data_IF_903141881604
#
_entry.id   IF_903141881604
#
_cell.length_a   1.000
_cell.length_b   1.000
_cell.length_c   1.000
_cell.angle_alpha   90.00
_cell.angle_beta   90.00
_cell.angle_gamma   90.00
#
_symmetry.space_group_name_H-M   'P 1'
#
loop_
_entity.id
_entity.type
_entity.pdbx_description
1 polymer ?
#
# COMPACT_ATOMS: atom_id res chain seq x y z
N UNK A 1 -0.88 -8.00 -27.45
CA UNK A 1 -2.78 -6.55 -26.59
C UNK A 1 -1.84 -6.59 -25.21
N UNK A 2 -1.77 -5.52 -24.63
CA UNK A 2 -1.69 -5.01 -23.66
C UNK A 2 -2.57 -5.36 -22.71
N UNK A 3 -2.17 -5.89 -21.76
CA UNK A 3 -2.89 -6.88 -20.84
C UNK A 3 -2.97 -5.58 -19.31
N UNK A 4 -3.87 -5.08 -19.27
CA UNK A 4 -4.74 -3.74 -18.38
C UNK A 4 -5.19 -5.25 -17.24
N UNK A 5 -5.01 -4.33 -16.33
CA UNK A 5 -6.26 -4.75 -15.28
C UNK A 5 -5.61 -3.71 -13.80
N UNK A 6 -6.87 -3.72 -13.04
CA UNK A 6 -6.82 -3.09 -12.36
C UNK A 6 -7.32 -3.96 -11.06
N UNK A 7 -7.05 -3.51 -9.68
CA UNK A 7 -7.18 -4.30 -8.71
C UNK A 7 -7.23 -3.56 -7.38
N UNK A 8 -7.99 -3.57 -6.54
CA UNK A 8 -8.63 -2.85 -5.19
C UNK A 8 -7.98 -3.32 -4.60
N UNK A 9 -7.41 -3.19 -3.24
CA UNK A 9 -6.86 -3.75 -2.08
C UNK A 9 -7.60 -3.27 -1.20
N UNK A 10 -8.07 -4.07 0.15
CA UNK A 10 -8.72 -3.56 1.47
C UNK A 10 -7.39 -4.46 2.29
N UNK A 11 -7.01 -3.27 3.02
CA UNK A 11 -6.06 -3.59 3.98
C UNK A 11 -6.63 -3.34 5.40
N UNK A 12 -6.42 -3.80 6.67
CA UNK A 12 -6.47 -3.33 8.04
C UNK A 12 -5.53 -3.69 8.74
N UNK A 13 -4.90 -2.43 9.82
CA UNK A 13 -3.64 -2.49 10.42
C UNK A 13 -3.82 -3.07 11.88
N UNK A 14 -2.77 -3.85 11.82
CA UNK A 14 -2.64 -4.58 13.29
C UNK A 14 -2.09 -4.38 14.27
N UNK A 15 -1.05 -3.22 13.83
CA UNK A 15 -0.18 -2.43 15.04
C UNK A 15 -0.27 -1.07 14.27
N UNK A 16 0.05 0.16 15.16
CA UNK A 16 0.31 1.55 14.77
C UNK A 16 0.94 1.49 13.53
N UNK A 17 0.84 2.31 12.61
CA UNK A 17 1.47 2.55 11.28
C UNK A 17 1.82 3.97 11.25
N UNK A 18 3.41 4.18 11.09
CA UNK A 18 4.20 5.69 11.03
C UNK A 18 4.95 5.53 9.73
N UNK A 19 3.93 6.54 8.84
CA UNK A 19 4.74 6.34 7.63
C UNK A 19 5.29 8.11 7.76
N UNK A 20 6.62 8.04 8.01
CA UNK A 20 7.15 9.92 8.61
C UNK A 20 7.18 10.44 7.18
N UNK A 21 7.41 12.01 7.32
CA UNK A 21 7.28 13.25 6.40
C UNK A 21 8.52 13.16 6.23
N UNK A 22 9.60 12.77 6.28
CA UNK A 22 11.68 12.69 6.18
C UNK A 22 12.21 13.36 6.98
N UNK A 23 11.35 13.69 8.19
CA UNK A 23 12.46 14.61 9.43
C UNK A 23 11.10 15.47 10.36
N UNK A 24 11.83 16.02 11.28
CA UNK A 24 11.09 16.90 12.18
C UNK A 24 10.42 17.96 11.67
N UNK A 25 9.75 17.96 12.04
CA UNK A 25 8.86 19.50 11.56
C UNK A 25 7.71 20.06 13.01
N UNK A 26 8.72 21.50 13.00
CA UNK A 26 7.20 22.02 13.53
C UNK A 26 5.72 21.71 13.52
N UNK A 27 5.30 21.78 14.60
CA UNK A 27 3.57 21.36 14.61
C UNK A 27 3.23 20.63 16.35
N UNK A 28 2.41 19.75 16.12
CA UNK A 28 1.73 19.04 17.10
C UNK A 28 2.50 18.34 17.84
N UNK A 29 3.25 17.53 16.39
CA UNK A 29 4.66 16.62 17.26
C UNK A 29 5.52 16.87 16.01
N UNK A 30 6.56 16.26 16.90
CA UNK A 30 8.36 16.45 16.35
C UNK A 30 7.75 15.62 14.54
N UNK A 31 7.51 14.45 14.82
CA UNK A 31 7.39 13.60 13.83
C UNK A 31 6.03 13.20 12.91
N UNK A 32 5.41 13.92 12.21
CA UNK A 32 4.53 13.60 11.61
C UNK A 32 4.03 12.87 11.04
N UNK A 33 3.43 12.46 10.73
CA UNK A 33 2.49 11.29 9.34
C UNK A 33 2.33 11.78 8.31
N UNK A 34 2.62 11.14 6.70
CA UNK A 34 2.31 11.45 5.42
C UNK A 34 0.61 11.54 5.47
N UNK A 35 0.47 12.91 4.78
CA UNK A 35 -0.98 13.65 4.58
C UNK A 35 -1.31 13.46 3.20
N UNK A 36 -2.60 13.57 2.64
CA UNK A 36 -3.54 13.92 1.41
C UNK A 36 -3.60 16.13 1.80
N UNK A 37 -2.85 16.51 0.76
CA UNK A 37 -2.66 17.98 0.79
C UNK A 37 -4.34 18.79 1.02
N UNK A 38 -4.79 18.26 -0.14
CA UNK A 38 -6.39 18.91 0.07
C UNK A 38 -6.95 18.50 1.40
N UNK A 39 -7.13 17.49 2.01
CA UNK A 39 -7.89 17.10 3.21
C UNK A 39 -7.11 17.14 4.29
N UNK A 40 -6.14 16.79 4.46
CA UNK A 40 -5.15 16.52 5.68
C UNK A 40 -5.53 15.23 6.25
N UNK A 41 -5.86 14.65 5.23
CA UNK A 41 -6.31 12.97 5.91
C UNK A 41 -4.69 12.11 5.59
N UNK A 42 -4.28 11.56 6.78
CA UNK A 42 -3.48 10.19 6.80
C UNK A 42 -3.92 9.58 5.29
N UNK A 43 -2.58 9.29 4.70
CA UNK A 43 -2.90 8.17 3.77
C UNK A 43 -1.33 7.50 3.79
N UNK A 44 -1.22 6.43 3.47
CA UNK A 44 0.26 5.17 3.08
C UNK A 44 0.54 5.62 1.75
N UNK A 45 1.53 5.85 1.34
CA UNK A 45 2.15 6.32 -0.39
C UNK A 45 2.20 4.97 -0.93
N UNK A 46 1.59 5.06 -1.97
CA UNK A 46 1.96 3.95 -3.06
C UNK A 46 3.52 3.75 -3.06
N UNK A 47 4.78 4.47 -3.10
CA UNK A 47 6.00 4.43 -3.09
C UNK A 47 6.33 3.58 -1.97
N UNK A 48 5.71 3.56 -0.63
CA UNK A 48 6.22 3.27 0.72
C UNK A 48 5.77 1.48 0.34
N UNK A 49 4.13 1.50 -0.31
CA UNK A 49 3.87 -0.13 0.03
C UNK A 49 4.50 -0.46 -1.59
N UNK A 50 4.99 0.05 -2.22
CA UNK A 50 5.96 -0.07 -3.48
C UNK A 50 7.23 -0.96 -2.99
N UNK A 51 7.48 0.33 -2.23
CA UNK A 51 9.00 -0.15 -1.65
C UNK A 51 8.95 -1.81 -1.02
N UNK A 52 8.17 -1.44 0.14
CA UNK A 52 7.84 -2.47 1.15
C UNK A 52 7.38 -4.26 -0.10
N UNK A 53 6.38 -4.00 -0.55
CA UNK A 53 6.21 -5.27 -1.20
C UNK A 53 7.37 -5.64 -2.39
N UNK A 54 7.93 -5.06 -3.28
CA UNK A 54 9.38 -5.29 -3.62
C UNK A 54 10.36 -5.83 -2.86
N UNK A 55 10.79 -5.13 -1.96
CA UNK A 55 11.84 -5.92 -0.37
C UNK A 55 11.15 -6.89 -0.21
N UNK A 56 10.21 -7.34 0.19
CA UNK A 56 9.34 -8.61 0.82
C UNK A 56 9.57 -9.62 -0.39
N UNK A 57 8.93 -9.01 -1.95
CA UNK A 57 9.34 -10.42 -2.71
C UNK A 57 10.25 -10.89 -3.21
N UNK A 58 11.56 -9.77 -3.25
CA UNK A 58 12.93 -10.13 -3.50
C UNK A 58 13.28 -10.79 -2.19
N UNK A 59 12.94 -10.87 -1.10
CA UNK A 59 13.52 -11.75 0.09
C UNK A 59 12.91 -13.14 -0.46
N UNK A 60 11.31 -12.89 -0.38
CA UNK A 60 10.68 -14.45 -0.97
C UNK A 60 11.44 -14.95 -2.11
N UNK A 61 12.00 -14.90 -2.86
CA UNK A 61 12.50 -14.98 -3.96
C UNK A 61 13.77 -15.45 -4.44
N UNK A 62 14.40 -14.90 -2.96
CA UNK A 62 15.64 -14.95 -2.74
C UNK A 62 16.75 -14.58 -2.93
N UNK A 63 16.28 -12.93 -4.05
CA UNK A 63 17.03 -12.14 -4.83
C UNK A 63 17.57 -10.75 -3.90
N UNK A 64 17.74 -10.48 -2.96
CA UNK A 64 17.63 -9.61 -2.60
C UNK A 64 18.47 -8.12 -2.85
N UNK A 65 18.99 -8.20 -3.65
CA UNK A 65 19.83 -7.15 -4.37
C UNK A 65 18.59 -6.40 -5.32
N UNK A 66 17.53 -7.72 -5.79
CA UNK A 66 16.41 -6.82 -6.50
C UNK A 66 15.71 -5.71 -5.33
N UNK A 67 15.73 -5.75 -4.18
CA UNK A 67 14.92 -4.71 -3.66
C UNK A 67 15.72 -3.58 -3.13
N UNK A 68 16.75 -3.14 -3.84
CA UNK A 68 17.93 -2.16 -3.75
C UNK A 68 17.52 -1.08 -4.79
N UNK A 69 18.26 0.09 -5.61
CA UNK A 69 17.99 0.87 -6.19
C UNK A 69 18.88 0.68 -7.43
N UNK A 70 19.62 0.20 -7.45
CA UNK A 70 20.86 0.02 -8.51
C UNK A 70 21.02 -1.46 -9.12
N UNK A 71 20.52 -2.57 -8.40
CA UNK A 71 19.98 -3.94 -9.15
C UNK A 71 21.34 -4.46 -9.58
N UNK A 72 22.99 -4.11 -9.86
CA UNK A 72 23.97 -4.43 -9.61
C UNK A 72 24.40 -6.14 -9.57
N UNK A 73 24.09 -6.52 -8.52
CA UNK A 73 24.05 -7.50 -8.44
C UNK A 73 22.80 -9.00 -9.05
N UNK A 74 22.64 -8.54 -10.48
CA UNK A 74 21.66 -9.21 -10.90
C UNK A 74 21.89 -9.39 -12.20
N UNK A 75 22.53 -10.90 -12.46
CA UNK A 75 22.98 -11.23 -13.99
C UNK A 75 20.96 -11.71 -14.69
N UNK A 76 21.00 -10.74 -15.84
CA UNK A 76 19.63 -11.13 -16.75
C UNK A 76 18.76 -10.53 -15.83
N UNK A 77 18.40 -9.12 -15.03
CA UNK A 77 17.83 -8.61 -14.17
C UNK A 77 16.44 -8.66 -14.88
N UNK A 78 15.67 -8.78 -16.62
CA UNK A 78 14.60 -8.99 -16.94
C UNK A 78 13.65 -9.85 -17.01
N UNK A 79 15.02 -11.31 -16.62
CA UNK A 79 14.41 -12.39 -16.29
C UNK A 79 14.30 -12.75 -14.76
N UNK A 80 14.05 -11.88 -13.67
CA UNK A 80 13.86 -12.00 -12.31
C UNK A 80 12.67 -11.16 -12.69
N UNK A 81 11.56 -12.04 -11.51
CA UNK A 81 10.21 -11.72 -11.52
C UNK A 81 9.52 -10.26 -10.77
N UNK A 82 10.57 -9.84 -9.55
CA UNK A 82 10.65 -8.95 -9.00
C UNK A 82 11.18 -7.61 -9.93
N UNK A 83 12.23 -7.37 -10.52
CA UNK A 83 12.98 -6.89 -11.53
C UNK A 83 11.38 -6.42 -12.47
N UNK A 84 11.22 -7.76 -13.13
CA UNK A 84 10.41 -7.43 -14.05
C UNK A 84 9.05 -7.15 -13.52
N UNK A 85 8.33 -7.06 -12.62
CA UNK A 85 7.01 -6.72 -12.08
C UNK A 85 7.60 -4.75 -11.31
N UNK A 86 8.35 -4.54 -10.42
CA UNK A 86 8.84 -3.43 -9.73
C UNK A 86 10.00 -2.82 -11.06
N UNK A 87 10.51 -2.50 -12.11
CA UNK A 87 11.59 -2.21 -12.71
C UNK A 87 12.79 -2.19 -12.13
N UNK A 88 13.99 -1.77 -12.85
CA UNK A 88 15.27 -2.03 -12.86
C UNK A 88 16.30 -1.08 -13.42
N UNK A 89 17.53 -0.93 -12.35
CA UNK A 89 18.30 -0.19 -13.70
C UNK A 89 19.52 -1.28 -14.19
N UNK A 90 19.82 -1.16 -15.53
CA UNK A 90 20.97 -2.00 -15.89
C UNK A 90 21.95 -0.99 -16.04
N UNK A 91 23.20 -1.46 -15.71
CA UNK A 91 24.35 -1.13 -15.56
C UNK A 91 25.11 -2.02 -16.55
N UNK A 92 25.41 -2.03 -17.93
CA UNK A 92 26.00 -2.53 -19.27
C UNK A 92 26.81 -3.55 -18.83
N UNK A 93 26.83 -5.02 -18.65
CA UNK A 93 27.67 -5.71 -18.14
C UNK A 93 28.90 -5.54 -19.25
N UNK A 94 30.33 -5.38 -18.36
CA UNK A 94 31.72 -5.67 -19.52
C UNK A 94 31.24 -7.24 -19.96
N UNK A 95 31.63 -7.32 -20.70
CA UNK A 95 31.22 -9.09 -21.31
C UNK A 95 33.29 -9.39 -21.09
N UNK A 96 33.90 -9.05 -20.23
CA UNK A 96 35.30 -8.72 -19.90
C UNK A 96 35.71 -9.22 -18.02
N UNK A 97 35.87 -10.33 -17.25
CA UNK A 97 36.66 -9.79 -16.25
C UNK A 97 37.08 -8.80 -16.20
N UNK A 98 37.30 -8.36 -15.06
CA UNK A 98 38.67 -7.53 -14.51
C UNK A 98 39.87 -8.05 -14.50
N UNK A 99 40.47 -7.31 -15.68
CA UNK A 99 42.29 -8.28 -15.78
C UNK A 99 43.09 -7.13 -14.61
N UNK A 100 43.39 -8.03 -13.80
CA UNK A 100 44.35 -7.37 -12.72
C UNK A 100 45.62 -6.84 -13.02
N UNK A 101 46.06 -6.52 -13.84
CA UNK A 101 47.40 -5.93 -14.72
C UNK A 101 47.67 -4.15 -14.15
N UNK A 102 48.52 -4.41 -13.07
CA UNK A 102 48.91 -3.29 -12.36
C UNK A 102 49.41 -2.64 -13.16
N UNK A 103 48.86 -1.70 -14.23
CA UNK A 103 49.88 -0.85 -14.86
C UNK A 103 48.83 -0.05 -15.73
N UNK A 104 48.07 1.47 -15.37
CA UNK A 104 47.65 2.05 -16.10
C UNK A 104 47.72 3.19 -15.54
N UNK A 105 48.04 4.72 -16.20
CA UNK A 105 48.19 6.11 -15.49
C UNK A 105 46.88 6.05 -16.96
N UNK A 106 45.76 6.01 -16.68
CA UNK A 106 44.80 6.17 -17.81
C UNK A 106 43.70 7.05 -17.08
N UNK A 107 43.00 7.80 -17.73
CA UNK A 107 42.50 9.12 -17.91
C UNK A 107 40.77 8.59 -17.17
N UNK A 108 40.40 8.92 -16.20
CA UNK A 108 39.18 8.79 -15.83
C UNK A 108 37.61 8.11 -16.57
N UNK A 109 37.68 6.83 -16.54
CA UNK A 109 36.77 6.12 -17.53
C UNK A 109 34.98 6.94 -17.48
N UNK A 110 34.44 7.29 -18.67
CA UNK A 110 33.53 7.54 -19.10
C UNK A 110 32.60 6.79 -18.08
N UNK A 111 31.82 7.65 -17.42
CA UNK A 111 30.52 7.24 -16.57
C UNK A 111 29.53 6.15 -17.59
N UNK A 112 29.76 5.16 -17.39
CA UNK A 112 28.79 4.11 -17.89
C UNK A 112 27.56 4.31 -17.64
N UNK A 113 26.56 4.10 -19.15
CA UNK A 113 25.49 4.78 -19.87
C UNK A 113 24.33 3.96 -19.00
N UNK A 114 23.75 4.09 -17.88
CA UNK A 114 22.50 3.38 -17.08
C UNK A 114 21.23 3.66 -17.89
N UNK A 115 20.73 2.27 -18.21
CA UNK A 115 19.53 2.14 -18.53
C UNK A 115 18.39 1.75 -17.71
N UNK A 116 17.45 2.98 -17.17
CA UNK A 116 16.11 2.64 -16.43
C UNK A 116 15.44 1.78 -16.95
N UNK A 117 14.80 1.00 -16.33
CA UNK A 117 13.57 -0.06 -17.07
C UNK A 117 12.26 0.07 -16.33
N UNK A 118 11.23 0.51 -17.26
CA UNK A 118 10.08 0.74 -15.97
C UNK A 118 9.66 -0.83 -15.34
N UNK A 119 8.91 -0.80 -13.94
CA UNK A 119 7.70 -1.97 -13.82
C UNK A 119 6.46 -2.34 -14.45
N UNK A 120 5.57 -3.42 -14.64
CA UNK A 120 4.58 -3.20 -14.91
C UNK A 120 3.54 -2.68 -14.00
N UNK A 121 3.50 -2.94 -12.89
CA UNK A 121 2.61 -2.47 -12.08
C UNK A 121 2.61 -0.90 -11.03
N UNK A 122 1.47 -0.31 -11.38
CA UNK A 122 1.69 0.88 -10.67
C UNK A 122 0.91 0.91 -9.56
N UNK A 123 1.22 0.95 -8.17
CA UNK A 123 0.64 0.94 -6.77
C UNK A 123 0.53 2.36 -6.29
N UNK A 124 -0.67 2.57 -5.92
CA UNK A 124 -1.48 3.90 -5.84
C UNK A 124 -1.41 3.96 -4.04
N UNK A 125 -1.77 5.05 -3.67
CA UNK A 125 -1.65 5.76 -2.49
C UNK A 125 -2.57 4.93 -1.81
N UNK A 126 -2.85 4.51 -0.09
CA UNK A 126 -3.93 3.89 0.14
C UNK A 126 -4.25 4.91 0.95
N UNK A 127 -5.63 4.88 0.85
CA UNK A 127 -6.64 6.00 1.28
C UNK A 127 -7.33 5.36 2.98
N UNK A 128 -7.54 6.55 3.54
CA UNK A 128 -8.74 5.33 5.07
C UNK A 128 -9.62 5.70 4.33
N UNK A 129 -10.37 4.41 4.41
CA UNK A 129 -11.44 3.97 4.52
C UNK A 129 -12.56 3.61 5.64
N UNK A 130 -11.74 3.04 7.04
CA UNK A 130 -12.67 2.98 8.12
C UNK A 130 -11.83 3.55 9.33
N UNK A 131 -12.06 4.38 10.11
CA UNK A 131 -11.30 4.79 10.96
C UNK A 131 -11.65 5.32 12.71
N UNK A 132 -10.74 4.00 13.42
CA UNK A 132 -11.36 3.55 14.48
C UNK A 132 -11.45 4.99 15.77
N UNK A 133 -12.62 4.97 16.36
CA UNK A 133 -12.47 5.91 17.21
C UNK A 133 -13.54 6.22 18.54
N UNK A 134 -12.65 5.87 19.61
CA UNK A 134 -13.36 5.82 20.87
C UNK A 134 -14.90 6.48 21.17
N UNK A 135 -15.52 5.71 21.75
CA UNK A 135 -17.09 6.30 22.14
C UNK A 135 -17.24 6.00 23.43
N UNK A 136 -18.36 6.74 23.87
CA UNK A 136 -19.43 6.05 24.95
C UNK A 136 -20.00 4.75 25.18
N UNK A 137 -19.52 3.59 23.89
CA UNK A 137 -20.45 2.68 23.89
C UNK A 137 -19.00 1.93 23.18
N UNK A 138 -17.95 1.99 23.10
CA UNK A 138 -16.71 1.36 23.04
C UNK A 138 -16.28 1.83 21.62
N UNK A 139 -15.57 1.59 21.20
CA UNK A 139 -15.12 1.84 19.87
C UNK A 139 -15.68 1.40 18.52
N UNK A 140 -15.75 2.37 17.59
CA UNK A 140 -16.58 2.72 16.57
C UNK A 140 -15.61 3.23 15.37
N UNK A 141 -16.10 2.53 14.08
CA UNK A 141 -15.72 3.11 12.91
C UNK A 141 -16.18 4.08 11.79
N UNK A 142 -15.19 4.99 12.33
CA UNK A 142 -15.49 6.46 11.18
C UNK A 142 -15.51 6.49 9.93
N UNK A 143 -16.83 6.54 8.91
CA UNK A 143 -16.22 6.96 7.33
C UNK A 143 -17.38 8.17 7.02
N UNK A 144 -16.98 8.55 5.81
CA UNK A 144 -18.06 9.13 5.14
C UNK A 144 -18.70 8.02 3.89
N UNK A 145 -19.88 8.80 3.53
CA UNK A 145 -20.84 8.04 2.37
C UNK A 145 -19.67 7.71 1.21
N UNK A 146 -19.25 8.54 0.25
CA UNK A 146 -18.77 9.10 -0.75
C UNK A 146 -17.34 7.96 -0.28
N UNK A 147 -16.39 8.52 0.04
CA UNK A 147 -15.47 7.12 0.62
C UNK A 147 -15.77 5.85 0.10
N UNK A 148 -16.73 5.09 1.49
CA UNK A 148 -17.34 3.77 1.11
C UNK A 148 -17.48 3.75 -0.26
N UNK A 149 -18.43 4.46 -1.23
CA UNK A 149 -18.83 3.83 -2.34
C UNK A 149 -17.89 4.35 -3.60
N UNK A 150 -16.50 4.69 -3.14
CA UNK A 150 -15.17 5.24 -3.82
C UNK A 150 -14.30 4.21 -4.01
N UNK A 151 -14.68 3.33 -2.99
CA UNK A 151 -14.10 1.88 -2.33
C UNK A 151 -14.93 0.71 -2.83
N UNK A 152 -16.09 1.03 -3.57
CA UNK A 152 -16.73 -0.26 -4.06
C UNK A 152 -17.87 -0.82 -3.16
N UNK A 153 -17.52 -0.09 -1.95
CA UNK A 153 -19.11 -0.27 -0.91
C UNK A 153 -20.08 0.07 -1.23
N UNK A 154 -21.51 -0.72 -0.95
CA UNK A 154 -22.80 -0.60 -1.40
C UNK A 154 -23.18 0.22 0.10
N UNK A 155 -23.50 1.26 0.21
CA UNK A 155 -24.36 2.36 1.27
C UNK A 155 -25.83 1.87 1.21
N UNK A 156 -26.75 1.26 1.38
CA UNK A 156 -27.98 1.23 1.10
C UNK A 156 -28.86 2.15 2.20
N UNK A 157 -30.03 2.94 1.83
CA UNK A 157 -30.79 3.88 2.52
C UNK A 157 -30.11 4.75 3.22
N UNK A 158 -29.56 5.55 3.05
CA UNK A 158 -28.77 7.26 3.51
C UNK A 158 -30.16 7.48 3.82
N UNK A 159 -30.29 8.97 4.80
CA UNK A 159 -31.21 10.14 4.18
C UNK A 159 -30.42 11.03 3.30
N UNK A 160 -31.50 11.22 3.11
CA UNK A 160 -31.56 11.98 1.69
C UNK A 160 -30.35 13.27 2.00
N UNK A 161 -30.45 14.30 3.19
CA UNK A 161 -29.51 15.02 3.70
C UNK A 161 -29.33 14.75 5.03
N UNK A 162 -28.09 15.06 6.31
CA UNK A 162 -28.66 15.08 7.84
C UNK A 162 -27.12 16.63 7.64
N UNK A 163 -27.50 17.11 8.97
CA UNK A 163 -26.77 18.05 8.91
C UNK A 163 -25.59 17.53 9.40
N UNK A 164 -23.99 18.74 9.46
CA UNK A 164 -23.15 18.77 10.09
C UNK A 164 -22.99 18.85 11.06
N UNK A 165 -23.27 18.18 12.33
CA UNK A 165 -23.56 17.94 13.43
C UNK A 165 -24.07 16.70 13.86
N UNK A 166 -24.73 16.18 13.13
CA UNK A 166 -25.21 15.01 13.10
C UNK A 166 -24.78 13.62 12.13
N UNK A 167 -24.33 12.14 12.71
CA UNK A 167 -24.15 10.91 11.87
C UNK A 167 -25.34 9.72 11.18
N UNK A 168 -24.67 9.20 10.52
CA UNK A 168 -25.77 7.97 10.17
C UNK A 168 -24.81 6.64 10.64
N UNK A 169 -26.01 5.89 11.30
CA UNK A 169 -25.07 4.29 11.94
C UNK A 169 -25.72 3.41 11.33
N UNK A 170 -24.98 2.51 11.44
CA UNK A 170 -25.19 0.63 11.27
C UNK A 170 -25.90 0.40 12.06
N UNK A 171 -26.39 0.36 12.79
CA UNK A 171 -27.35 -0.04 13.79
C UNK A 171 -28.11 1.39 14.47
N UNK A 172 -29.54 0.43 15.26
CA UNK A 172 -30.60 1.42 16.07
C UNK A 172 -29.81 2.10 17.01
N UNK A 173 -30.13 3.14 16.80
CA UNK A 173 -29.60 4.74 17.56
C UNK A 173 -30.29 5.57 17.95
N UNK A 174 -30.84 6.38 18.82
CA UNK A 174 -31.54 7.82 18.85
C UNK A 174 -31.18 8.53 19.73
N UNK A 175 -30.31 8.56 20.87
CA UNK A 175 -29.19 9.29 21.53
C UNK A 175 -28.06 9.82 20.73
N UNK A 176 -27.72 11.00 21.31
CA UNK A 176 -26.60 11.51 20.80
C UNK A 176 -25.08 10.49 20.97
N UNK A 177 -24.04 10.34 20.08
CA UNK A 177 -23.03 9.81 20.37
C UNK A 177 -21.52 10.28 20.40
N UNK A 178 -20.60 10.10 20.88
CA UNK A 178 -19.28 11.28 21.17
C UNK A 178 -18.25 10.26 19.68
N UNK A 179 -17.72 10.91 19.51
CA UNK A 179 -16.29 10.87 18.47
C UNK A 179 -15.30 11.08 18.87
N UNK A 180 -14.73 10.73 20.34
CA UNK A 180 -13.48 11.56 21.28
C UNK A 180 -14.27 12.67 22.13
N UNK A 181 -13.73 13.40 21.72
CA UNK A 181 -14.46 14.92 22.12
C UNK A 181 -15.79 16.05 21.92
N UNK A 182 -16.17 15.45 19.94
CA UNK A 182 -16.79 15.68 19.58
C UNK A 182 -18.47 15.13 19.94
N UNK A 183 -19.53 15.73 19.88
CA UNK A 183 -20.61 15.50 20.45
C UNK A 183 -21.49 15.21 18.85
N UNK A 184 -21.83 14.29 18.34
CA UNK A 184 -22.89 14.18 17.51
C UNK A 184 -24.25 13.36 17.57
N UNK A 185 -25.27 14.32 17.65
CA UNK A 185 -26.93 14.01 17.04
C UNK A 185 -26.75 12.32 15.87
N UNK A 186 -27.76 11.74 16.00
CA UNK A 186 -28.39 10.83 15.01
C UNK A 186 -28.95 10.84 14.22
N UNK A 187 -29.34 11.13 13.24
CA UNK A 187 -29.78 11.01 11.82
C UNK A 187 -30.54 10.22 11.06
N UNK A 188 -30.00 9.03 11.08
CA UNK A 188 -30.90 7.82 10.86
C UNK A 188 -30.05 6.55 10.62
N UNK A 189 -30.35 5.43 10.43
CA UNK A 189 -30.14 4.24 10.27
C UNK A 189 -29.52 3.79 8.71
N UNK A 190 -28.48 3.57 8.49
CA UNK A 190 -28.00 2.73 7.44
C UNK A 190 -27.41 1.10 6.96
N UNK A 191 -26.95 0.55 6.09
CA UNK A 191 -26.26 -0.55 5.54
C UNK A 191 -25.41 -0.25 5.08
N UNK A 192 -24.15 -1.15 5.68
CA UNK A 192 -22.85 -1.00 4.34
C UNK A 192 -22.77 -2.50 4.40
N UNK A 193 -22.36 -2.75 2.82
CA UNK A 193 -21.87 -4.07 2.61
C UNK A 193 -20.84 -3.54 1.40
N UNK A 194 -19.63 -4.55 1.73
CA UNK A 194 -18.49 -4.70 1.08
C UNK A 194 -18.82 -5.17 -0.44
N UNK A 195 -18.41 -4.96 -1.75
CA UNK A 195 -18.73 -5.30 -2.86
C UNK A 195 -18.83 -6.79 -2.87
N UNK A 196 -20.09 -7.03 -3.96
CA UNK A 196 -20.77 -8.47 -4.13
C UNK A 196 -19.90 -9.11 -4.42
N UNK A 197 -18.99 -9.05 -4.99
CA UNK A 197 -17.88 -10.01 -6.15
C UNK A 197 -16.77 -10.04 -5.10
N UNK A 198 -16.31 -9.24 -4.05
CA UNK A 198 -15.33 -9.39 -3.05
C UNK A 198 -15.31 -10.77 -2.14
N UNK A 199 -14.60 -11.51 -1.46
CA UNK A 199 -14.13 -11.90 -0.38
C UNK A 199 -14.15 -11.41 1.00
N UNK A 200 -14.35 -10.05 0.92
CA UNK A 200 -14.33 -9.18 2.18
C UNK A 200 -15.24 -9.54 3.17
N UNK A 201 -17.08 -9.76 2.71
CA UNK A 201 -17.52 -9.82 3.42
C UNK A 201 -17.31 -11.05 4.22
N UNK A 202 -16.83 -12.18 4.37
CA UNK A 202 -16.41 -13.59 4.19
C UNK A 202 -15.39 -13.48 5.45
N UNK A 203 -14.54 -12.66 5.28
CA UNK A 203 -13.04 -12.48 6.71
C UNK A 203 -13.58 -11.91 7.81
N UNK A 204 -12.76 -12.49 9.11
CA UNK A 204 -12.70 -12.58 10.09
C UNK A 204 -13.07 -11.19 10.83
N UNK A 205 -11.74 -10.56 10.31
CA UNK A 205 -11.14 -9.10 10.30
C UNK A 205 -12.31 -8.22 9.83
N UNK A 206 -13.16 -8.24 9.14
CA UNK A 206 -14.01 -7.44 8.15
C UNK A 206 -15.72 -7.89 9.25
N UNK A 207 -15.62 -9.13 9.64
CA UNK A 207 -16.71 -9.30 10.37
C UNK A 207 -16.48 -8.73 11.90
N UNK A 208 -15.84 -8.71 12.31
CA UNK A 208 -15.34 -7.78 13.28
C UNK A 208 -15.55 -6.49 13.71
N UNK A 209 -15.95 -6.04 12.46
CA UNK A 209 -16.61 -4.16 12.57
C UNK A 209 -17.64 -4.29 12.48
N UNK A 210 -18.37 -4.14 13.23
CA UNK A 210 -19.83 -4.32 14.17
C UNK A 210 -20.35 -3.14 14.37
N UNK A 211 -19.94 -1.36 14.00
CA UNK A 211 -20.65 -0.10 14.73
C UNK A 211 -19.74 0.89 13.85
N UNK A 212 -20.03 0.96 12.40
CA UNK A 212 -19.76 1.97 11.46
C UNK A 212 -20.21 3.63 11.80
N UNK A 213 -19.91 4.73 11.57
CA UNK A 213 -20.45 5.86 11.69
C UNK A 213 -20.54 6.13 10.55
N UNK A 214 -21.38 7.11 9.81
CA UNK A 214 -21.24 8.04 8.62
C UNK A 214 -21.12 9.43 8.91
N UNK A 215 -20.25 10.45 8.71
CA UNK A 215 -20.08 11.58 8.82
C UNK A 215 -20.14 12.14 7.64
N UNK A 216 -20.32 13.65 7.94
CA UNK A 216 -20.22 14.92 6.46
C UNK A 216 -18.47 14.68 6.29
N UNK A 217 -18.26 14.70 5.32
CA UNK A 217 -16.71 14.67 4.57
C UNK A 217 -16.15 15.79 5.46
N UNK A 218 -16.89 16.91 5.60
CA UNK A 218 -16.15 18.36 6.01
C UNK A 218 -15.83 18.08 7.55
N UNK A 219 -16.47 17.04 8.69
CA UNK A 219 -16.14 16.62 9.68
C UNK A 219 -15.11 15.74 9.81
N UNK A 220 -15.12 14.79 8.96
CA UNK A 220 -14.34 13.33 8.74
C UNK A 220 -12.68 13.44 9.25
N UNK A 221 -12.34 14.72 8.33
CA UNK A 221 -10.72 14.96 8.38
C UNK A 221 -10.63 15.71 10.00
N UNK A 222 -11.12 16.46 10.37
CA UNK A 222 -11.16 16.54 11.79
C UNK A 222 -11.59 15.91 12.85
N UNK A 223 -12.41 14.44 12.50
CA UNK A 223 -12.38 13.66 13.67
C UNK A 223 -10.99 12.47 13.48
N UNK A 224 -10.72 12.79 12.32
CA UNK A 224 -9.28 11.81 12.28
C UNK A 224 -8.32 12.48 12.80
N UNK A 225 -7.95 13.36 12.33
CA UNK A 225 -6.88 14.41 12.69
C UNK A 225 -6.60 14.64 14.43
N UNK A 226 -8.03 14.16 14.95
CA UNK A 226 -8.16 14.74 16.92
C UNK A 226 -7.90 12.99 17.20
N UNK A 227 -8.28 12.08 16.63
CA UNK A 227 -7.64 10.83 17.26
C UNK A 227 -6.91 9.67 16.34
N UNK A 228 -5.90 10.56 15.93
CA UNK A 228 -4.46 9.97 15.67
C UNK A 228 -3.82 9.76 16.80
N UNK A 229 -2.99 8.45 17.22
CA UNK A 229 -2.05 8.22 18.23
C UNK A 229 -1.20 9.32 18.52
N UNK A 230 -0.56 9.44 19.37
CA UNK A 230 0.49 10.23 19.52
C UNK A 230 0.86 9.65 20.81
N UNK A 231 2.12 9.36 20.49
CA UNK A 231 2.99 8.76 21.16
C UNK A 231 4.49 9.77 21.59
N UNK A 232 5.19 10.01 23.18
CA UNK A 232 6.01 10.47 23.20
C UNK A 232 7.48 9.69 23.73
N UNK A 233 8.56 9.79 23.07
CA UNK A 233 9.85 8.23 23.18
C UNK A 233 11.14 9.17 23.99
N UNK A 234 11.65 8.42 24.61
CA UNK A 234 12.82 9.51 25.00
C UNK A 234 13.87 7.97 25.31
N UNK A 235 15.39 8.61 24.79
CA UNK A 235 16.43 7.50 24.93
C UNK A 235 16.91 7.97 26.55
N UNK A 236 16.87 6.64 27.21
CA UNK A 236 17.52 6.76 28.66
C UNK A 236 18.70 6.22 28.54
N UNK A 237 19.55 7.32 29.47
CA UNK A 237 21.24 6.90 29.70
C UNK A 237 21.35 5.65 30.49
N UNK A 238 22.49 4.91 30.14
CA UNK A 238 22.09 3.30 30.54
C UNK A 238 23.03 3.46 32.15
N UNK A 239 23.62 4.55 32.15
CA UNK A 239 24.83 4.56 33.94
C UNK A 239 24.00 5.14 34.48
N UNK A 240 22.90 6.35 34.28
CA UNK A 240 22.42 7.08 34.84
C UNK A 240 20.71 6.71 35.40
N UNK A 241 20.51 5.84 34.42
CA UNK A 241 18.72 5.51 34.47
C UNK A 241 17.79 6.70 34.03
N UNK A 242 18.67 8.12 34.14
CA UNK A 242 17.83 9.42 33.77
C UNK A 242 17.53 9.53 31.74
N UNK A 243 16.94 10.19 31.81
CA UNK A 243 16.54 10.66 29.73
C UNK A 243 18.26 11.37 29.64
N UNK A 244 18.24 11.17 28.02
CA UNK A 244 19.36 11.31 27.71
C UNK A 244 19.05 13.14 27.18
N UNK A 245 19.62 13.94 27.65
CA UNK A 245 19.14 15.36 26.63
C UNK A 245 19.27 15.27 25.48
N UNK A 246 18.19 16.35 25.07
CA UNK A 246 17.85 16.29 23.69
C UNK A 246 17.56 15.09 22.93
N UNK A 247 17.32 14.01 23.46
CA UNK A 247 16.71 12.81 23.23
C UNK A 247 15.08 12.70 22.94
N UNK A 248 14.16 13.84 23.75
CA UNK A 248 13.03 13.76 23.86
C UNK A 248 12.37 14.05 22.58
N UNK A 249 10.90 13.39 22.29
CA UNK A 249 10.76 13.27 20.73
C UNK A 249 9.37 12.69 20.87
N UNK A 250 8.37 13.49 20.40
CA UNK A 250 6.76 12.77 19.68
C UNK A 250 6.53 12.64 18.45
N UNK A 251 5.32 11.76 17.81
CA UNK A 251 5.50 11.48 17.00
C UNK A 251 3.67 10.94 16.79
N UNK A 252 3.56 10.88 15.55
CA UNK A 252 1.99 10.23 15.21
C UNK A 252 1.93 9.05 14.42
N UNK A 253 0.94 8.15 14.61
CA UNK A 253 0.94 7.32 14.10
C UNK A 253 -0.89 7.06 13.63
N UNK A 254 -0.96 6.33 12.60
CA UNK A 254 -2.30 5.63 12.19
C UNK A 254 -2.71 4.62 13.41
N UNK A 255 -3.67 4.76 14.26
CA UNK A 255 -4.23 3.25 15.15
C UNK A 255 -3.96 1.85 14.41
N UNK A 256 -3.82 1.29 15.02
CA UNK A 256 -5.16 -0.54 15.01
C UNK A 256 -5.49 -0.27 14.59
N UNK A 257 -6.79 -1.17 13.44
CA UNK A 257 -7.77 -1.22 13.22
C UNK A 257 -8.57 -0.25 12.75
N UNK A 258 -7.61 0.23 11.86
CA UNK A 258 -7.73 1.57 11.18
C UNK A 258 -7.57 0.83 9.62
N UNK A 259 -9.21 0.85 8.37
CA UNK A 259 -9.02 -0.14 7.44
C UNK A 259 -8.92 1.46 6.13
N UNK A 260 -7.53 0.74 5.06
CA UNK A 260 -7.58 1.34 4.02
C UNK A 260 -7.48 0.67 2.48
N UNK A 261 -8.02 1.46 2.11
CA UNK A 261 -7.88 0.91 0.53
C UNK A 261 -7.16 1.53 -0.51
N UNK A 262 -6.11 0.93 -1.62
CA UNK A 262 -5.44 1.10 -2.34
C UNK A 262 -5.55 0.53 -3.53
N UNK A 263 -5.40 1.35 -4.71
CA UNK A 263 -5.58 0.43 -6.11
C UNK A 263 -4.20 0.16 -6.47
N UNK A 264 -3.99 -1.07 -7.34
CA UNK A 264 -3.24 -1.51 -7.90
C UNK A 264 -3.33 -2.10 -9.29
N UNK A 265 -2.62 -1.40 -10.36
CA UNK A 265 -3.29 -1.08 -12.06
C UNK A 265 -1.99 -2.17 -12.64
N UNK A 266 -2.11 -2.82 -13.10
CA UNK A 266 -0.95 -3.94 -14.04
C UNK A 266 -0.94 -3.12 -15.27
N UNK A 267 -0.37 -2.35 -15.99
CA UNK A 267 0.63 -2.15 -17.15
C UNK A 267 1.31 -2.60 -18.05
N UNK A 268 1.01 -3.89 -18.19
CA UNK A 268 1.60 -4.88 -19.07
C UNK A 268 2.08 -4.44 -20.67
N UNK A 269 2.17 -3.28 -20.93
CA UNK A 269 2.82 -2.72 -22.14
C UNK A 269 3.36 -3.64 -23.11
N UNK A 270 4.18 -4.42 -22.68
CA UNK A 270 5.52 -5.02 -22.61
C UNK A 270 5.34 -6.69 -23.22
N UNK A 271 3.92 -6.93 -22.53
CA UNK A 271 3.45 -8.57 -23.02
C UNK A 271 3.10 -8.18 -24.33
N UNK A 272 3.78 -8.22 -25.37
CA UNK A 272 3.37 -8.58 -26.95
C UNK A 272 4.63 -7.86 -27.53
N UNK A 273 5.18 -7.03 -27.29
CA UNK A 273 6.06 -5.90 -28.32
C UNK A 273 8.20 -5.93 -28.21
N UNK A 274 8.53 -6.29 -28.74
CA UNK A 274 10.07 -6.72 -28.86
C UNK A 274 10.86 -5.25 -29.93
N UNK A 275 11.87 -4.36 -29.49
CA UNK A 275 12.30 -3.70 -30.58
C UNK A 275 13.93 -4.34 -31.27
N UNK A 276 14.03 -5.45 -30.87
CA UNK A 276 15.14 -6.18 -31.95
C UNK A 276 15.01 -7.69 -31.77
N UNK A 277 14.21 -8.01 -33.09
CA UNK A 277 14.46 -9.59 -33.30
C UNK A 277 14.74 -9.60 -34.84
N UNK A 278 16.28 -9.49 -34.50
CA UNK A 278 17.33 -10.36 -36.26
C UNK A 278 17.04 -11.56 -36.13
N UNK A 279 15.65 -12.79 -35.21
CA UNK A 279 15.60 -13.78 -35.10
C UNK A 279 14.16 -13.97 -35.48
N UNK A 280 12.97 -14.08 -36.28
CA UNK A 280 12.16 -14.16 -36.76
C UNK A 280 11.57 -15.79 -36.14
N UNK A 281 10.87 -16.22 -35.71
CA UNK A 281 10.76 -17.92 -35.75
C UNK A 281 9.00 -17.09 -35.16
N UNK A 282 7.99 -17.44 -36.48
CA UNK A 282 6.59 -17.06 -36.25
C UNK A 282 5.81 -16.16 -35.37
N UNK A 283 6.62 -14.61 -35.52
CA UNK A 283 6.38 -13.21 -36.47
C UNK A 283 5.75 -12.71 -34.39
N UNK A 284 5.85 -13.42 -33.30
CA UNK A 284 5.27 -12.89 -32.27
C UNK A 284 6.33 -12.57 -30.85
N UNK A 285 6.51 -11.60 -30.68
CA UNK A 285 7.14 -10.74 -29.52
C UNK A 285 6.94 -11.20 -28.43
N UNK A 286 7.95 -12.34 -27.18
CA UNK A 286 7.72 -12.96 -26.17
C UNK A 286 8.73 -12.50 -25.56
N UNK A 287 8.29 -11.35 -24.21
CA UNK A 287 9.01 -11.30 -22.60
C UNK A 287 8.06 -12.01 -21.89
N UNK A 288 7.75 -13.39 -21.70
CA UNK A 288 7.39 -14.06 -20.66
C UNK A 288 7.06 -13.57 -19.33
N UNK A 289 6.40 -13.89 -18.69
CA UNK A 289 6.86 -13.31 -17.15
C UNK A 289 7.12 -14.34 -16.48
N UNK A 290 8.67 -14.79 -16.01
CA UNK A 290 9.40 -15.35 -15.18
C UNK A 290 8.56 -16.20 -14.29
N UNK A 291 8.19 -17.52 -14.96
CA UNK A 291 7.59 -18.56 -13.82
C UNK A 291 8.78 -19.67 -13.43
N UNK A 292 9.37 -18.92 -12.76
CA UNK A 292 10.80 -19.90 -12.09
C UNK A 292 10.87 -19.88 -10.40
N UNK A 293 11.55 -20.98 -9.96
CA UNK A 293 11.39 -21.24 -9.01
C UNK A 293 12.25 -19.90 -7.83
N UNK A 294 12.94 -20.53 -6.80
CA UNK A 294 13.68 -19.10 -6.07
C UNK A 294 15.05 -18.53 -7.07
N UNK A 295 15.28 -17.80 -6.95
CA UNK A 295 16.51 -17.04 -7.81
C UNK A 295 17.36 -17.97 -7.50
N UNK A 296 17.79 -18.89 -6.55
CA UNK A 296 19.29 -20.10 -6.68
C UNK A 296 18.68 -21.11 -6.95
N UNK A 297 17.42 -21.41 -7.40
CA UNK A 297 16.94 -22.63 -7.87
C UNK A 297 16.80 -23.89 -7.16
N UNK A 298 16.80 -23.51 -5.57
CA UNK A 298 17.51 -25.02 -4.54
C UNK A 298 15.90 -25.35 -3.74
N UNK A 299 14.66 -24.01 -3.68
CA UNK A 299 13.37 -24.16 -2.97
C UNK A 299 11.84 -23.63 -3.90
N UNK A 300 10.85 -24.28 -3.66
CA UNK A 300 9.86 -23.49 -4.51
C UNK A 300 9.49 -22.60 -3.46
N UNK A 301 9.01 -21.56 -4.19
CA UNK A 301 8.15 -20.46 -3.58
C UNK A 301 7.53 -20.41 -2.70
N UNK A 302 7.64 -19.47 -1.50
CA UNK A 302 6.22 -20.04 -0.35
C UNK A 302 4.96 -19.53 -1.16
N UNK A 303 4.00 -20.48 -0.81
CA UNK A 303 2.73 -19.90 -2.06
C UNK A 303 2.16 -20.74 -3.62
N UNK A 304 3.48 -21.52 -4.05
CA UNK A 304 3.57 -21.75 -5.29
C UNK A 304 4.16 -20.58 -6.47
N UNK A 305 4.16 -21.64 -7.66
CA UNK A 305 5.22 -20.08 -8.62
C UNK A 305 4.40 -19.24 -8.43
N UNK A 306 5.18 -18.16 -8.72
CA UNK A 306 4.63 -16.97 -9.20
C UNK A 306 4.08 -17.40 -10.86
N UNK A 307 2.67 -17.17 -11.05
CA UNK A 307 2.15 -17.27 -12.20
C UNK A 307 1.99 -15.60 -13.37
N UNK A 308 2.28 -14.53 -12.26
CA UNK A 308 1.82 -13.27 -13.05
C UNK A 308 2.62 -11.91 -12.34
N UNK A 309 3.01 -10.54 -12.52
CA UNK A 309 2.93 -9.93 -11.97
C UNK A 309 2.38 -9.19 -10.70
N UNK A 310 1.28 -9.43 -10.52
CA UNK A 310 0.17 -8.85 -9.68
C UNK A 310 0.07 -10.38 -8.75
N UNK A 311 0.85 -11.46 -8.61
CA UNK A 311 0.91 -12.44 -7.88
C UNK A 311 2.45 -11.91 -7.33
N UNK A 312 3.07 -11.26 -7.48
CA UNK A 312 4.57 -10.74 -6.86
C UNK A 312 3.95 -9.40 -6.09
N UNK A 313 3.23 -8.55 -6.37
CA UNK A 313 2.53 -7.84 -5.64
C UNK A 313 1.98 -8.14 -4.19
N UNK A 314 1.34 -9.09 -4.74
CA UNK A 314 0.14 -9.90 -3.62
C UNK A 314 1.36 -11.13 -2.50
N UNK A 315 2.07 -11.32 -3.12
CA UNK A 315 2.93 -11.66 -2.28
C UNK A 315 4.09 -11.05 -1.55
N UNK A 316 4.16 -9.93 -1.97
CA UNK A 316 4.87 -8.89 -0.99
C UNK A 316 4.01 -8.17 -0.04
N UNK A 317 2.56 -7.90 -0.64
CA UNK A 317 1.88 -7.48 0.36
C UNK A 317 1.19 -8.24 2.04
N UNK A 318 1.42 -9.55 1.21
CA UNK A 318 1.05 -10.49 2.49
C UNK A 318 2.27 -10.39 3.35
N UNK A 319 3.30 -10.53 2.93
CA UNK A 319 4.36 -10.02 4.47
C UNK A 319 4.77 -8.84 4.57
N UNK A 320 3.75 -8.28 4.12
CA UNK A 320 3.85 -6.74 5.24
C UNK A 320 2.79 -6.79 6.69
N UNK A 321 2.04 -7.71 6.73
CA UNK A 321 1.30 -8.40 7.79
C UNK A 321 2.53 -8.72 8.89
N UNK A 322 3.59 -9.23 8.03
CA UNK A 322 4.58 -9.69 9.39
C UNK A 322 5.93 -9.01 9.41
N UNK A 323 6.33 -7.84 8.56
CA UNK A 323 7.41 -7.28 8.49
C UNK A 323 6.89 -5.87 8.84
N UNK A 324 5.65 -5.67 8.13
CA UNK A 324 5.20 -3.96 8.61
C UNK A 324 5.48 -2.71 7.22
N UNK A 325 5.17 -2.05 7.20
CA UNK A 325 5.46 -0.87 6.34
C UNK A 325 5.57 0.78 7.16
N UNK A 326 6.03 1.31 6.27
CA UNK A 326 6.91 2.71 7.29
C UNK A 326 8.43 2.43 8.09
N UNK A 327 8.09 3.44 9.00
CA UNK A 327 8.82 3.25 10.10
C UNK A 327 8.88 2.86 11.21
N UNK A 328 9.80 2.67 11.96
CA UNK A 328 9.56 1.94 13.61
C UNK A 328 9.87 0.91 14.25
N UNK A 329 9.55 -0.09 12.30
CA UNK A 329 9.13 -1.87 12.31
C UNK A 329 9.42 -2.67 13.64
N UNK A 330 10.89 -2.05 14.30
CA UNK A 330 11.54 -2.40 15.37
C UNK A 330 10.81 -2.44 17.31
N UNK A 331 9.86 -0.96 16.46
CA UNK A 331 8.84 -1.08 17.77
C UNK A 331 7.85 -0.89 17.65
N UNK A 332 7.49 -2.37 17.14
CA UNK A 332 6.35 -2.43 16.98
C UNK A 332 5.31 -2.04 15.79
N UNK A 333 5.49 -1.49 15.20
CA UNK A 333 4.78 -0.39 14.59
C UNK A 333 4.61 -1.07 12.91
N UNK A 334 3.78 -0.81 11.99
CA UNK A 334 3.66 -1.09 10.56
C UNK A 334 2.63 -2.17 10.32
N UNK A 335 2.63 -2.82 10.49
CA UNK A 335 2.20 -4.08 10.43
C UNK A 335 0.43 -4.08 10.05
N UNK A 336 -0.02 -4.43 8.55
CA UNK A 336 -1.27 -4.36 8.36
C UNK A 336 -1.56 -5.75 7.21
N UNK A 337 -2.75 -6.04 7.33
CA UNK A 337 -3.55 -7.21 6.60
C UNK A 337 -4.30 -6.99 5.36
N UNK A 338 -3.54 -7.71 4.54
CA UNK A 338 -4.91 -8.37 3.52
C UNK A 338 -6.25 -8.15 4.22
N UNK A 339 -7.30 -8.16 3.35
CA UNK A 339 -8.71 -8.39 3.83
C UNK A 339 -9.50 -9.24 2.70
N UNK A 340 -8.97 -10.39 2.78
CA UNK A 340 -9.43 -11.50 1.82
C UNK A 340 -8.57 -10.89 0.88
N UNK A 341 -9.03 -11.55 -0.96
CA UNK A 341 -8.43 -10.97 -2.13
C UNK A 341 -9.13 -9.57 -2.71
N UNK A 342 -8.22 -9.02 -3.04
CA UNK A 342 -8.19 -8.30 -4.05
C UNK A 342 -9.36 -8.34 -5.10
N UNK A 343 -10.23 -7.42 -5.04
CA UNK A 343 -11.08 -7.03 -6.27
C UNK A 343 -10.91 -6.72 -7.25
N UNK A 344 -11.17 -7.59 -8.53
CA UNK A 344 -10.85 -6.63 -9.62
C UNK A 344 -12.10 -5.74 -10.34
N UNK A 345 -11.62 -4.74 -11.17
CA UNK A 345 -12.09 -3.70 -11.50
C UNK A 345 -12.26 -3.96 -13.00
N UNK A 346 -13.28 -4.45 -13.62
CA UNK A 346 -13.22 -4.90 -14.78
C UNK A 346 -13.11 -3.40 -15.86
N UNK A 347 -12.36 -3.21 -17.14
CA UNK A 347 -12.24 -2.05 -17.99
C UNK A 347 -13.31 -1.74 -18.26
N UNK A 348 -14.66 -2.68 -18.89
CA UNK A 348 -15.86 -2.42 -19.24
C UNK A 348 -16.62 -1.63 -18.26
N UNK A 349 -16.08 -1.86 -17.09
CA UNK A 349 -17.35 -0.97 -16.15
C UNK A 349 -16.71 0.35 -15.97
N UNK A 350 -15.69 1.48 -16.79
CA UNK A 350 -15.12 2.83 -16.71
C UNK A 350 -15.57 3.36 -17.73
N UNK A 351 -15.78 2.72 -19.16
CA UNK A 351 -16.43 3.26 -20.54
C UNK A 351 -17.85 2.67 -20.71
N UNK A 352 -18.85 1.91 -20.09
CA UNK A 352 -20.35 1.83 -19.49
C UNK A 352 -20.41 0.80 -21.29
N UNK A 353 -21.12 -0.17 -20.68
CA UNK A 353 -21.49 -0.55 -22.10
C UNK A 353 -22.08 0.49 -22.64
N UNK A 354 -21.60 0.87 -23.87
CA UNK A 354 -22.45 1.15 -25.01
C UNK A 354 -23.75 0.35 -25.05
N UNK A 355 -24.64 0.90 -24.78
CA UNK A 355 -26.45 0.02 -25.17
C UNK A 355 -25.91 0.22 -27.31
N UNK A 356 -26.12 -0.54 -27.75
CA UNK A 356 -25.97 -0.98 -29.02
C UNK A 356 -27.33 -0.75 -29.72
N UNK A 357 -27.74 0.50 -29.73
CA UNK A 357 -29.05 0.74 -30.51
C UNK A 357 -28.70 0.13 -31.61
N UNK A 358 -30.11 -0.96 -31.63
CA UNK A 358 -30.26 -1.45 -32.94
C UNK A 358 -30.85 -0.53 -33.22
#
# INVERSE_FOLDING_TARGET
MATYKRQRYLFMTLDPVHIGTGGYRLGRVDNSIVREPGTKIPKIPGTSLHGAARSYAAQLYETPEAAGQDQKGIINPENNPVCYTFGYLNSGNDDNPPNNNLSDSNPPKPKKKEVAFSGVVNIFDAHLLLFPVYSMIGPVWVSTVERLEDAGFIVSTPPSSWNTDQAVLTWNRTDSLNLGWLMLGVAGEVTVTPPLNSTWQNEQRWKAVNKIVLVQDALFSQIVNSNLEVRTSVAINPETGAAEDGALFTYEAIPRATFLSAEVVLDDYGAGETEDDKKKENGKRKRPFPKDKTYKEIDDIPGGAWECPLCVVKAGFRMIEWLGVGGMGTRGFGRMAMIGNPVNVELDALFGKEESHE
#
